data_IF_593444892753
#
_entry.id   IF_593444892753
#
_cell.length_a   1.000
_cell.length_b   1.000
_cell.length_c   1.000
_cell.angle_alpha   90.00
_cell.angle_beta   90.00
_cell.angle_gamma   90.00
#
_symmetry.space_group_name_H-M   'P 1'
#
loop_
_entity.id
_entity.type
_entity.pdbx_description
1 polymer ?
#
# COMPACT_ATOMS: atom_id res chain seq x y z
N UNK A 1 18.40 21.08 3.69
CA UNK A 1 17.40 20.53 4.29
C UNK A 1 17.54 19.58 4.48
N UNK A 2 17.15 18.58 4.91
CA UNK A 2 16.47 17.61 4.98
C UNK A 2 15.17 16.88 4.48
N UNK A 3 15.11 16.39 3.52
CA UNK A 3 13.65 15.98 2.98
C UNK A 3 13.47 14.56 3.56
N UNK A 4 11.89 14.86 3.22
CA UNK A 4 11.25 13.35 4.37
C UNK A 4 11.46 12.16 3.61
N UNK A 5 12.28 11.32 4.30
CA UNK A 5 12.59 9.74 3.59
C UNK A 5 11.22 8.95 3.95
N UNK A 6 10.41 9.32 5.33
CA UNK A 6 9.86 8.69 5.88
C UNK A 6 8.10 8.89 6.78
N UNK A 7 7.12 8.97 6.56
CA UNK A 7 5.59 9.66 6.70
C UNK A 7 5.42 8.19 7.53
N UNK A 8 4.97 7.90 8.28
CA UNK A 8 4.24 7.45 9.07
C UNK A 8 2.86 8.15 9.62
N UNK A 9 1.34 7.49 9.49
CA UNK A 9 0.38 7.85 10.43
C UNK A 9 -0.69 6.77 10.08
N UNK A 10 -0.46 6.30 11.86
CA UNK A 10 -1.27 5.40 12.46
C UNK A 10 -2.31 5.07 13.44
N UNK A 11 -3.11 4.14 13.12
CA UNK A 11 -4.43 4.58 14.32
C UNK A 11 -5.13 5.59 14.16
N UNK A 12 -5.39 6.24 13.31
CA UNK A 12 -5.93 7.48 12.44
C UNK A 12 -7.59 7.30 12.37
N UNK A 13 -7.94 7.36 13.51
CA UNK A 13 -9.72 6.87 12.95
C UNK A 13 -10.58 7.93 12.34
N UNK A 14 -10.25 8.95 12.45
CA UNK A 14 -10.61 10.28 11.52
C UNK A 14 -10.36 10.10 10.54
N UNK A 15 -9.46 9.98 9.98
CA UNK A 15 -9.11 10.11 8.79
C UNK A 15 -9.77 9.79 7.70
N UNK A 16 -10.19 10.59 6.92
CA UNK A 16 -10.92 9.80 5.63
C UNK A 16 -10.48 10.11 4.52
N UNK A 17 -9.72 10.87 4.67
CA UNK A 17 -8.70 10.76 2.80
C UNK A 17 -7.30 11.81 3.43
N UNK A 18 -6.39 10.91 2.71
CA UNK A 18 -4.81 11.51 2.99
C UNK A 18 -4.94 13.20 1.88
N UNK A 19 -4.21 13.99 2.40
CA UNK A 19 -4.34 15.25 1.49
C UNK A 19 -3.13 15.19 0.09
N UNK A 20 -3.63 16.21 -0.97
CA UNK A 20 -3.42 16.62 -2.30
C UNK A 20 -1.97 17.15 -1.85
N UNK A 21 -0.80 16.95 -0.83
CA UNK A 21 0.28 17.11 -0.76
C UNK A 21 1.23 16.49 -0.91
N UNK A 22 0.94 15.15 -1.07
CA UNK A 22 1.82 14.22 -0.82
C UNK A 22 2.98 13.81 -1.77
N UNK A 23 2.19 14.10 -2.86
CA UNK A 23 3.19 14.24 -4.01
C UNK A 23 4.37 15.27 -4.26
N UNK A 24 4.76 16.16 -3.20
CA UNK A 24 5.57 17.14 -3.18
C UNK A 24 7.03 16.16 -2.39
N UNK A 25 6.58 15.57 -1.94
CA UNK A 25 7.44 14.70 -0.93
C UNK A 25 8.27 13.81 -1.76
N UNK A 26 8.68 14.28 -2.99
CA UNK A 26 9.71 13.38 -3.66
C UNK A 26 10.60 12.71 -3.56
N UNK A 27 11.03 12.77 -1.96
CA UNK A 27 12.20 11.61 -1.34
C UNK A 27 11.56 11.01 -0.71
N UNK A 28 10.27 10.67 -0.80
CA UNK A 28 9.81 10.04 0.26
C UNK A 28 9.90 8.54 0.00
N UNK A 29 10.55 7.61 0.47
CA UNK A 29 10.87 6.08 0.46
C UNK A 29 9.99 5.12 1.28
N UNK A 30 9.59 5.52 2.58
CA UNK A 30 8.57 4.71 2.89
C UNK A 30 7.20 5.53 3.29
N UNK A 31 6.01 5.08 2.92
CA UNK A 31 4.73 5.71 3.53
C UNK A 31 3.73 4.54 4.32
N UNK A 32 3.61 4.87 5.32
CA UNK A 32 3.10 3.84 6.37
C UNK A 32 1.47 4.79 6.56
N UNK A 33 0.49 4.18 6.22
CA UNK A 33 -0.98 4.18 6.49
C UNK A 33 -1.49 3.27 7.25
N UNK A 34 -1.46 3.28 8.73
CA UNK A 34 -2.10 1.86 8.93
C UNK A 34 -3.02 2.07 10.16
N UNK A 35 -3.65 1.21 10.20
CA UNK A 35 -4.92 1.37 11.11
C UNK A 35 -6.06 2.27 11.15
N UNK A 36 -5.69 2.87 10.11
CA UNK A 36 -6.86 3.70 9.55
C UNK A 36 -8.17 3.37 8.94
N UNK A 37 -9.29 3.25 10.02
CA UNK A 37 -10.40 2.49 9.52
C UNK A 37 -11.53 2.92 8.69
N UNK A 38 -11.26 4.61 8.72
CA UNK A 38 -12.06 5.20 8.15
C UNK A 38 -11.22 5.62 6.69
N UNK A 39 -10.19 5.08 6.40
CA UNK A 39 -9.71 5.85 5.35
C UNK A 39 -9.97 5.12 4.20
N UNK A 40 -11.02 5.80 3.45
CA UNK A 40 -11.65 5.04 1.84
C UNK A 40 -10.52 5.49 0.33
N UNK A 41 -10.07 5.97 0.21
CA UNK A 41 -9.33 6.12 -0.60
C UNK A 41 -7.86 6.65 -0.32
N UNK A 42 -6.62 6.14 -1.37
CA UNK A 42 -6.01 7.51 -1.36
C UNK A 42 -5.66 8.18 -2.42
N UNK A 43 -4.98 9.26 -2.22
CA UNK A 43 -5.08 10.36 -3.25
C UNK A 43 -4.30 9.66 -4.53
N UNK A 44 -4.98 10.54 -5.65
CA UNK A 44 -3.82 10.15 -6.58
C UNK A 44 -2.17 10.35 -6.82
N UNK A 45 -1.94 11.60 -6.41
CA UNK A 45 -0.43 12.58 -5.62
C UNK A 45 0.51 11.12 -5.47
N UNK A 46 0.12 9.98 -4.80
CA UNK A 46 0.44 8.87 -4.37
C UNK A 46 1.43 8.57 -5.20
N UNK A 47 0.85 8.47 -6.75
CA UNK A 47 1.39 7.69 -7.75
C UNK A 47 2.51 8.61 -8.48
N UNK A 48 2.92 9.92 -7.92
CA UNK A 48 3.82 10.54 -8.15
C UNK A 48 5.27 10.60 -7.59
N UNK A 49 4.92 9.53 -6.55
CA UNK A 49 6.06 9.14 -5.58
C UNK A 49 7.18 8.38 -5.79
N UNK A 50 7.91 8.86 -6.97
CA UNK A 50 8.38 8.10 -7.67
C UNK A 50 10.12 7.34 -6.93
N UNK A 51 10.56 7.71 -5.62
CA UNK A 51 11.29 7.42 -4.85
C UNK A 51 10.51 6.35 -3.74
N UNK A 52 9.44 6.17 -3.68
CA UNK A 52 8.52 4.85 -2.95
C UNK A 52 8.64 3.72 -3.30
N UNK A 53 9.73 2.85 -2.23
CA UNK A 53 10.02 1.63 -1.89
C UNK A 53 8.85 1.08 -0.93
N UNK A 54 7.98 1.42 -0.26
CA UNK A 54 7.26 0.69 0.85
C UNK A 54 6.41 1.52 1.24
N UNK A 55 5.13 0.35 0.91
CA UNK A 55 3.64 1.12 0.94
C UNK A 55 3.06 0.18 1.92
N UNK A 56 2.85 0.30 3.18
CA UNK A 56 1.97 0.05 4.19
C UNK A 56 0.48 0.64 4.17
N UNK A 57 -0.38 -0.02 3.65
CA UNK A 57 -1.65 0.39 4.28
C UNK A 57 -2.49 -0.50 4.62
N UNK A 58 -1.75 -1.19 5.51
CA UNK A 58 -2.58 -2.64 6.38
C UNK A 58 -3.49 -2.22 7.14
N UNK A 59 -4.56 -3.08 7.77
CA UNK A 59 -5.95 -2.36 8.77
C UNK A 59 -6.57 -1.49 7.95
N UNK A 60 -6.17 -0.66 6.98
CA UNK A 60 -7.19 0.51 6.61
C UNK A 60 -8.58 -0.65 6.07
N UNK A 61 -8.91 -0.81 6.64
CA UNK A 61 -10.34 -2.03 6.69
C UNK A 61 -11.30 -1.42 5.89
N UNK A 62 -11.52 -0.16 5.40
CA UNK A 62 -12.51 0.32 4.61
C UNK A 62 -12.12 0.94 3.24
N UNK A 63 -10.68 0.42 2.71
CA UNK A 63 -9.75 1.76 1.46
C UNK A 63 -10.75 0.34 0.58
N UNK A 64 -10.98 0.95 -0.48
CA UNK A 64 -11.95 0.08 -1.47
C UNK A 64 -11.23 -0.06 -2.65
N UNK A 65 -10.38 0.94 -3.06
CA UNK A 65 -9.50 0.72 -4.15
C UNK A 65 -8.26 1.39 -4.51
N UNK A 66 -7.19 1.09 -4.89
CA UNK A 66 -5.55 1.76 -5.17
C UNK A 66 -6.08 2.72 -5.99
N UNK A 67 -5.26 3.83 -6.42
CA UNK A 67 -5.20 4.52 -6.86
C UNK A 67 -5.01 3.80 -8.84
N UNK A 68 -5.83 4.61 -9.74
CA UNK A 68 -6.07 4.34 -10.90
C UNK A 68 -4.82 4.06 -11.64
N UNK A 69 -3.66 4.83 -11.20
CA UNK A 69 -2.07 5.17 -11.65
C UNK A 69 -1.16 4.73 -10.44
N UNK A 70 -1.78 3.76 -9.88
CA UNK A 70 -0.33 2.85 -8.98
C UNK A 70 0.64 2.30 -9.70
N UNK A 71 0.47 1.56 -10.89
CA UNK A 71 1.56 1.12 -11.20
C UNK A 71 2.39 2.03 -11.87
N UNK A 72 2.56 3.84 -11.71
CA UNK A 72 3.27 4.86 -11.94
C UNK A 72 4.90 4.63 -11.25
N UNK A 73 4.55 4.00 -9.45
CA UNK A 73 5.19 4.18 -8.62
C UNK A 73 6.62 2.84 -9.15
N UNK A 74 7.24 3.29 -9.70
CA UNK A 74 8.56 2.72 -10.37
C UNK A 74 9.51 2.07 -9.48
N UNK A 75 9.62 2.59 -8.46
CA UNK A 75 10.64 2.04 -7.05
C UNK A 75 9.84 1.18 -6.30
N UNK A 76 8.98 0.82 -6.38
CA UNK A 76 8.32 0.56 -5.36
C UNK A 76 8.54 -0.83 -5.12
N UNK A 77 9.01 -1.52 -4.10
CA UNK A 77 9.63 -2.60 -3.88
C UNK A 77 8.50 -3.47 -2.98
N UNK A 78 7.90 -2.99 -2.06
CA UNK A 78 7.03 -3.86 -1.30
C UNK A 78 6.07 -2.95 -0.68
N UNK A 79 4.37 -4.07 -0.86
CA UNK A 79 3.38 -3.21 -0.39
C UNK A 79 2.84 -3.87 0.71
N UNK A 80 2.53 -3.90 1.43
CA UNK A 80 1.63 -4.17 2.68
C UNK A 80 -0.13 -4.24 2.97
N UNK A 81 -0.79 -4.91 2.42
CA UNK A 81 -2.29 -4.48 2.18
C UNK A 81 -3.01 -5.63 3.72
N UNK A 82 -2.58 -6.28 4.16
CA UNK A 82 -3.53 -6.73 5.32
C UNK A 82 -4.28 -6.30 5.71
N UNK A 83 -5.69 -7.32 5.78
CA UNK A 83 -7.13 -6.71 6.27
C UNK A 83 -7.38 -4.97 5.13
N UNK A 84 -7.28 -5.28 4.00
CA UNK A 84 -7.69 -4.45 3.08
C UNK A 84 -8.86 -4.89 2.25
N UNK A 85 -9.79 -5.72 3.02
CA UNK A 85 -10.84 -6.60 2.51
C UNK A 85 -11.83 -6.00 1.52
N UNK A 86 -12.26 -5.05 1.78
CA UNK A 86 -12.55 -3.82 0.29
C UNK A 86 -12.13 -3.74 -0.74
N UNK A 87 -10.58 -3.92 -0.74
CA UNK A 87 -10.14 -3.80 -2.07
C UNK A 87 -10.17 -5.45 -2.86
N UNK A 88 -11.55 -5.12 -3.64
CA UNK A 88 -11.65 -6.30 -5.08
C UNK A 88 -11.31 -6.50 -6.31
N UNK A 89 -10.40 -5.23 -6.36
CA UNK A 89 -10.03 -5.68 -7.76
C UNK A 89 -8.53 -4.54 -7.93
N UNK A 90 -7.76 -4.74 -8.51
CA UNK A 90 -6.76 -4.18 -8.78
C UNK A 90 -6.80 -2.93 -10.29
N UNK A 91 -6.57 -1.26 -10.02
CA UNK A 91 -6.15 -1.10 -11.37
C UNK A 91 -5.54 -1.35 -12.50
N UNK A 92 -5.70 -1.42 -13.67
CA UNK A 92 -4.84 -2.45 -14.97
C UNK A 92 -3.64 -1.77 -14.85
N UNK A 93 -3.09 -0.79 -14.42
CA UNK A 93 -2.20 -0.26 -14.27
C UNK A 93 -0.69 -1.13 -13.16
N UNK A 94 -1.41 -1.68 -12.30
CA UNK A 94 -0.99 -2.31 -11.18
C UNK A 94 0.21 -3.13 -12.14
N UNK A 95 -0.09 -3.82 -13.01
CA UNK A 95 0.83 -4.47 -13.84
C UNK A 95 2.42 -4.03 -14.10
N UNK A 96 2.42 -2.93 -13.66
CA UNK A 96 3.30 -1.64 -14.75
C UNK A 96 4.57 -1.62 -13.26
N UNK A 97 3.95 -1.90 -11.79
CA UNK A 97 4.55 -1.60 -10.43
C UNK A 97 6.21 -2.53 -10.97
N UNK A 98 6.86 -1.97 -11.89
CA UNK A 98 8.08 -3.25 -12.05
C UNK A 98 9.30 -3.38 -11.09
N UNK A 99 9.40 -2.50 -10.51
CA UNK A 99 10.29 -3.42 -9.30
C UNK A 99 9.67 -3.94 -8.03
N UNK A 100 8.17 -4.30 -8.26
CA UNK A 100 7.51 -4.65 -6.86
C UNK A 100 8.00 -6.36 -7.05
N UNK A 101 8.59 -6.31 -5.89
CA UNK A 101 9.24 -7.92 -5.05
C UNK A 101 8.14 -8.31 -4.31
N UNK A 102 7.48 -7.87 -3.41
CA UNK A 102 6.59 -8.17 -2.20
C UNK A 102 5.34 -7.59 -2.00
N UNK A 103 4.53 -8.50 -1.82
CA UNK A 103 2.98 -8.56 -1.65
C UNK A 103 2.87 -9.02 -0.36
N UNK A 104 2.29 -8.30 1.11
CA UNK A 104 1.81 -8.82 2.02
C UNK A 104 0.14 -8.71 2.01
N UNK A 105 -0.79 -9.82 1.91
CA UNK A 105 -2.06 -9.52 2.29
C UNK A 105 -2.37 -10.89 3.01
N UNK A 106 -3.61 -10.85 3.50
CA UNK A 106 -4.88 -11.80 3.86
C UNK A 106 -5.23 -12.65 2.76
N UNK A 107 -5.78 -14.16 3.22
CA UNK A 107 -6.51 -14.57 2.16
C UNK A 107 -7.70 -14.10 1.58
N UNK A 108 -8.32 -12.88 2.03
CA UNK A 108 -9.31 -12.52 1.15
C UNK A 108 -9.00 -11.44 0.39
N UNK A 109 -7.80 -10.70 0.39
CA UNK A 109 -7.46 -9.92 -0.75
C UNK A 109 -6.36 -10.27 -1.57
N UNK A 110 -5.87 -11.66 -1.28
CA UNK A 110 -5.04 -12.83 -1.86
C UNK A 110 -5.79 -12.47 -3.61
N UNK A 111 -6.67 -13.27 -3.52
CA UNK A 111 -6.98 -13.65 -5.48
C UNK A 111 -7.42 -12.65 -6.12
N UNK A 112 -6.78 -10.95 -5.36
CA UNK A 112 -6.71 -9.99 -6.45
C UNK A 112 -5.31 -9.46 -7.16
N UNK A 113 -4.33 -10.31 -6.68
CA UNK A 113 -2.88 -10.13 -6.93
C UNK A 113 -2.68 -11.32 -7.77
N UNK A 114 -3.69 -12.22 -8.03
CA UNK A 114 -3.24 -13.87 -8.80
C UNK A 114 -2.72 -13.43 -10.12
N UNK A 115 -3.81 -12.42 -11.10
CA UNK A 115 -2.95 -12.04 -12.23
C UNK A 115 -2.20 -11.43 -12.36
N UNK A 116 -1.50 -10.42 -11.63
CA UNK A 116 -0.35 -9.57 -11.37
C UNK A 116 0.89 -10.68 -10.94
N UNK A 117 0.83 -11.41 -10.28
CA UNK A 117 1.62 -12.62 -9.78
C UNK A 117 2.05 -13.65 -11.04
N UNK A 118 0.39 -14.07 -12.01
CA UNK A 118 1.20 -14.75 -12.64
C UNK A 118 2.05 -14.30 -13.86
N UNK A 119 1.85 -13.30 -13.89
CA UNK A 119 2.46 -11.84 -15.21
C UNK A 119 3.87 -11.99 -14.60
N UNK A 120 3.78 -12.00 -13.53
CA UNK A 120 5.62 -12.14 -12.58
C UNK A 120 5.72 -12.78 -11.99
N UNK A 121 6.03 -14.13 -12.37
CA UNK A 121 6.67 -15.06 -11.28
C UNK A 121 7.81 -14.94 -10.23
N UNK A 122 8.72 -13.81 -10.21
CA UNK A 122 9.21 -13.21 -9.29
C UNK A 122 8.90 -12.43 -7.99
N UNK A 123 7.52 -12.46 -8.40
CA UNK A 123 6.75 -11.47 -7.13
C UNK A 123 6.12 -12.65 -6.21
N UNK A 124 6.92 -12.13 -5.09
CA UNK A 124 6.58 -13.18 -3.87
C UNK A 124 5.12 -12.61 -3.02
N UNK A 125 3.97 -13.51 -2.99
CA UNK A 125 2.90 -13.48 -2.35
C UNK A 125 2.86 -13.89 -1.07
N UNK A 126 3.36 -13.12 -0.29
CA UNK A 126 3.36 -13.68 1.11
C UNK A 126 1.38 -13.35 1.55
N UNK A 127 0.71 -14.35 1.92
CA UNK A 127 -0.31 -14.38 2.53
C UNK A 127 -0.33 -14.61 3.98
N UNK A 128 -0.45 -14.57 4.80
CA UNK A 128 -0.57 -14.22 5.92
C UNK A 128 -2.23 -14.68 6.38
N UNK A 129 -2.08 -15.31 7.12
CA UNK A 129 -3.43 -16.07 8.22
C UNK A 129 -3.93 -14.54 9.08
N UNK A 130 -4.69 -14.73 9.54
CA UNK A 130 -5.57 -13.47 10.70
C UNK A 130 -4.64 -13.18 11.45
N UNK A 131 -3.56 -12.41 11.61
CA UNK A 131 -2.56 -11.93 12.69
C UNK A 131 -3.41 -11.09 14.19
N UNK A 132 -4.03 -11.54 14.62
CA UNK A 132 -4.12 -11.15 15.93
C UNK A 132 -3.44 -10.84 16.93
N UNK A 133 -2.28 -10.81 16.32
CA UNK A 133 -0.88 -11.24 17.18
C UNK A 133 -0.60 -9.32 17.24
N UNK A 134 0.14 -8.96 18.36
CA UNK A 134 0.15 -7.85 18.73
C UNK A 134 1.67 -7.54 18.53
N UNK A 135 2.12 -7.41 16.92
CA UNK A 135 3.38 -7.50 16.34
C UNK A 135 3.76 -6.32 16.53
N UNK A 136 2.82 -5.36 16.78
CA UNK A 136 3.06 -3.58 17.49
C UNK A 136 4.20 -3.77 19.17
N UNK A 137 3.57 -4.24 19.15
CA UNK A 137 4.91 -4.23 20.89
C UNK A 137 6.15 -4.52 20.92
N UNK A 138 6.61 -4.98 19.57
CA UNK A 138 7.71 -5.62 19.09
C UNK A 138 8.83 -4.63 18.67
N UNK A 139 8.18 -3.40 18.99
CA UNK A 139 9.16 -1.82 18.21
C UNK A 139 9.90 -1.00 19.11
#
# INVERSE_FOLDING_TARGET
MQSLKSLSITNCHGLKKLSTGLEQLTNLEILRVYACPNLRMLPAGICELQCLKYLDISQCVNLAKLPDRIGNLMSLEKIDMRECSRVRCLPKSASGLQSLKSVICNEEVSPVWRDVVRARPCLNLQVVERCFTLDWLDE
#
